data_IF_026644647126
#
_entry.id   IF_026644647126
#
_cell.length_a   1.000
_cell.length_b   1.000
_cell.length_c   1.000
_cell.angle_alpha   90.00
_cell.angle_beta   90.00
_cell.angle_gamma   90.00
#
_symmetry.space_group_name_H-M   'P 1'
#
loop_
_entity.id
_entity.type
_entity.pdbx_description
1 polymer ?
#
# COMPACT_ATOMS: atom_id res chain seq x y z
N UNK A 1 -9.32 -6.94 -15.87
CA UNK A 1 -8.51 -7.69 -15.19
C UNK A 1 -6.72 -7.62 -15.13
N UNK A 2 -6.45 -6.58 -16.36
CA UNK A 2 -4.77 -6.69 -16.53
C UNK A 2 -4.18 -5.55 -15.25
N UNK A 3 -5.19 -4.60 -14.92
CA UNK A 3 -4.43 -3.76 -13.45
C UNK A 3 -3.55 -4.21 -12.32
N UNK A 4 -3.88 -5.62 -12.24
CA UNK A 4 -3.18 -5.96 -11.02
C UNK A 4 -1.91 -6.87 -11.40
N UNK A 5 -2.24 -7.42 -12.50
CA UNK A 5 -1.55 -7.73 -13.53
C UNK A 5 0.41 -6.93 -13.87
N UNK A 6 -0.60 -5.36 -14.12
CA UNK A 6 0.63 -4.41 -14.40
C UNK A 6 0.97 -3.96 -13.17
N UNK A 7 0.41 -3.75 -12.30
CA UNK A 7 0.67 -3.04 -10.52
C UNK A 7 1.55 -4.38 -9.60
N UNK A 8 1.43 -5.34 -9.55
CA UNK A 8 1.86 -6.16 -8.91
C UNK A 8 2.07 -6.06 -7.11
N UNK A 9 0.97 -5.87 -7.15
CA UNK A 9 0.71 -4.87 -5.55
C UNK A 9 1.47 -6.27 -4.14
N UNK A 10 2.82 -5.53 -4.04
CA UNK A 10 3.16 -6.47 -2.58
C UNK A 10 2.74 -5.01 -0.84
N UNK A 11 1.47 -5.42 -0.43
CA UNK A 11 1.81 -4.73 0.62
C UNK A 11 2.71 -5.61 1.78
N UNK A 12 3.11 -4.50 2.27
CA UNK A 12 4.02 -4.89 3.52
C UNK A 12 3.66 -6.16 4.55
N UNK A 13 4.57 -7.09 4.77
CA UNK A 13 4.30 -8.04 5.97
C UNK A 13 2.96 -9.09 5.31
N UNK A 14 2.58 -8.73 4.31
CA UNK A 14 1.06 -9.87 3.31
C UNK A 14 1.69 -10.45 2.91
N UNK A 15 1.64 -11.64 2.03
CA UNK A 15 2.10 -12.95 1.11
C UNK A 15 1.95 -11.74 -0.56
N UNK A 16 2.53 -11.80 -1.51
CA UNK A 16 2.08 -11.40 -2.90
C UNK A 16 0.68 -12.25 -3.51
N UNK A 17 0.24 -12.99 -2.76
CA UNK A 17 -1.57 -13.80 -2.88
C UNK A 17 -2.17 -12.78 -2.13
N UNK A 18 -1.91 -12.55 -1.03
CA UNK A 18 -3.03 -12.00 0.08
C UNK A 18 -2.87 -10.75 -0.57
N UNK A 19 -1.88 -9.57 -0.78
CA UNK A 19 -1.80 -8.26 -1.15
C UNK A 19 -2.94 -8.24 -2.95
N UNK A 20 -2.76 -9.72 -3.89
CA UNK A 20 -3.34 -9.26 -5.24
C UNK A 20 -5.12 -9.39 -4.67
N UNK A 21 -5.20 -10.52 -4.09
CA UNK A 21 -7.09 -10.67 -3.51
C UNK A 21 -6.92 -9.68 -2.94
N UNK A 22 -6.69 -8.30 -1.94
CA UNK A 22 -7.05 -7.78 -1.37
C UNK A 22 -7.03 -6.54 -2.37
N UNK A 23 -6.49 -6.13 -3.16
CA UNK A 23 -6.74 -5.51 -4.01
C UNK A 23 -7.69 -5.59 -5.32
N UNK A 24 -8.16 -6.91 -5.16
CA UNK A 24 -9.00 -7.06 -6.60
C UNK A 24 -10.28 -6.89 -5.55
N UNK A 25 -10.34 -7.44 -4.32
CA UNK A 25 -11.32 -7.05 -3.64
C UNK A 25 -12.13 -5.15 -3.39
N UNK A 26 -10.90 -4.65 -3.26
CA UNK A 26 -11.07 -3.34 -3.00
C UNK A 26 -11.44 -2.37 -4.69
N UNK A 27 -11.30 -3.16 -5.87
CA UNK A 27 -11.20 -2.78 -7.33
C UNK A 27 -12.92 -3.08 -7.51
N UNK A 28 -13.20 -4.53 -6.93
CA UNK A 28 -14.61 -4.51 -7.13
C UNK A 28 -15.54 -4.32 -6.50
N UNK A 29 -15.17 -3.43 -5.21
CA UNK A 29 -16.09 -2.35 -4.14
C UNK A 29 -16.03 -1.17 -4.75
N UNK A 30 -15.15 -0.78 -5.13
CA UNK A 30 -14.65 0.39 -5.57
C UNK A 30 -15.88 0.80 -6.94
N UNK A 31 -15.59 -0.17 -7.79
CA UNK A 31 -16.05 -0.03 -9.26
C UNK A 31 -17.90 -0.80 -9.57
N UNK A 32 -18.07 -1.34 -8.44
CA UNK A 32 -19.41 -2.12 -8.30
C UNK A 32 -20.63 -1.09 -9.10
N UNK A 33 -20.98 -0.96 -10.07
CA UNK A 33 -22.57 -0.67 -10.31
C UNK A 33 -24.14 -0.40 -9.52
N UNK A 34 -24.09 -1.38 -8.84
CA UNK A 34 -24.91 -2.28 -7.86
C UNK A 34 -24.35 -1.46 -6.47
N UNK A 35 -23.34 -0.98 -6.23
CA UNK A 35 -23.14 -0.05 -5.07
C UNK A 35 -23.34 1.05 -4.96
N UNK A 36 -23.93 1.66 -3.91
CA UNK A 36 -23.93 2.73 -2.84
C UNK A 36 -22.47 3.86 -3.67
N UNK A 37 -22.78 5.33 -3.87
CA UNK A 37 -21.87 6.48 -4.52
C UNK A 37 -20.87 6.51 -3.23
N UNK A 38 -21.51 6.34 -2.03
CA UNK A 38 -20.69 6.34 -1.36
C UNK A 38 -19.59 4.84 -0.82
N UNK A 39 -19.59 4.14 -0.78
CA UNK A 39 -19.28 2.77 -0.68
C UNK A 39 -18.14 2.58 -2.16
N UNK A 40 -18.70 3.18 -3.27
CA UNK A 40 -17.78 3.33 -3.84
C UNK A 40 -17.01 4.19 -3.77
N UNK A 41 -16.70 5.79 -3.71
CA UNK A 41 -15.87 6.46 -3.25
C UNK A 41 -14.88 6.18 -1.76
N UNK A 42 -15.57 5.41 -0.86
CA UNK A 42 -14.84 4.74 0.26
C UNK A 42 -13.94 3.56 -0.35
N UNK A 43 -14.56 3.04 -0.95
CA UNK A 43 -13.25 1.61 -1.85
C UNK A 43 -12.20 2.75 -2.93
N UNK A 44 -12.34 3.34 -3.52
CA UNK A 44 -11.53 3.88 -4.47
C UNK A 44 -10.40 4.67 -3.53
N UNK A 45 -10.74 5.20 -2.40
CA UNK A 45 -9.57 6.35 -1.63
C UNK A 45 -8.72 4.64 -0.46
N UNK A 46 -9.56 4.03 -0.29
CA UNK A 46 -8.53 2.64 0.11
C UNK A 46 -8.05 2.01 -0.93
N UNK A 47 -8.49 2.18 -1.99
CA UNK A 47 -7.61 1.44 -3.04
C UNK A 47 -6.16 2.36 -3.43
N UNK A 48 -6.63 3.75 -3.27
CA UNK A 48 -5.00 4.82 -3.32
C UNK A 48 -4.41 4.37 -2.45
N UNK A 49 -4.64 4.65 -0.83
CA UNK A 49 -3.92 4.11 0.21
C UNK A 49 -3.64 2.93 0.28
N UNK A 50 -4.08 1.80 -0.34
CA UNK A 50 -3.41 0.76 -0.01
C UNK A 50 -2.37 0.25 -1.31
N UNK A 51 -2.42 1.20 -2.78
CA UNK A 51 -0.93 1.56 -3.47
C UNK A 51 0.15 2.13 -2.78
N UNK A 52 -0.57 3.31 -2.44
CA UNK A 52 0.80 4.17 -1.64
C UNK A 52 1.83 3.29 -0.95
N UNK A 53 0.63 2.35 0.33
CA UNK A 53 1.28 1.31 0.87
C UNK A 53 2.34 0.28 0.47
N UNK A 54 1.81 -0.02 -0.69
CA UNK A 54 2.64 -1.31 -1.40
C UNK A 54 4.00 -0.04 -2.11
N UNK A 55 3.96 0.70 -2.47
CA UNK A 55 5.26 1.32 -3.04
C UNK A 55 6.20 1.92 -1.48
N UNK A 56 5.79 1.84 -0.53
CA UNK A 56 7.06 1.79 0.59
C UNK A 56 8.10 0.71 0.32
N UNK A 57 7.85 -0.51 -0.02
CA UNK A 57 8.97 -1.28 0.00
C UNK A 57 9.85 -1.08 -1.41
N UNK A 58 9.43 -0.48 -2.26
CA UNK A 58 10.07 0.27 -3.34
C UNK A 58 11.09 1.42 -2.93
N UNK A 59 10.26 2.01 -2.46
CA UNK A 59 11.09 3.28 -1.59
C UNK A 59 12.02 2.97 -0.36
N UNK A 60 11.91 2.07 0.61
CA UNK A 60 12.56 2.07 1.52
C UNK A 60 13.89 1.10 1.08
N UNK A 61 13.52 0.05 0.01
CA UNK A 61 14.48 -0.76 -0.53
C UNK A 61 15.45 -0.32 -0.82
N UNK A 62 15.35 0.97 -2.32
CA UNK A 62 16.17 2.23 -2.63
C UNK A 62 16.73 3.26 -1.77
N UNK A 63 16.59 3.43 -1.10
CA UNK A 63 17.20 4.61 0.04
C UNK A 63 18.10 4.05 1.15
N UNK A 64 17.30 2.78 1.86
CA UNK A 64 18.10 1.96 2.67
C UNK A 64 19.22 0.90 2.26
N UNK A 65 20.34 2.25 2.14
CA UNK A 65 21.65 1.57 1.55
C UNK A 65 22.14 0.97 2.99
N UNK A 66 22.99 -0.03 2.60
CA UNK A 66 23.76 -0.68 3.56
C UNK A 66 25.11 0.50 4.26
N UNK A 67 25.35 1.27 4.10
CA UNK A 67 26.03 2.32 4.38
C UNK A 67 25.01 2.92 5.67
N UNK A 68 25.22 3.81 6.83
CA UNK A 68 24.55 4.18 7.82
C UNK A 68 24.78 5.82 7.25
N UNK A 69 23.60 6.30 7.54
CA UNK A 69 23.21 7.86 7.06
C UNK A 69 22.44 8.71 8.18
N UNK A 70 23.19 9.46 8.74
CA UNK A 70 22.60 10.60 9.71
C UNK A 70 21.34 11.24 9.49
N UNK A 71 20.50 11.26 10.17
CA UNK A 71 18.80 11.96 9.71
C UNK A 71 18.78 13.15 9.23
N UNK A 72 20.11 13.93 9.15
CA UNK A 72 20.21 15.36 8.16
C UNK A 72 20.68 14.90 6.85
N UNK A 73 20.65 13.65 6.74
CA UNK A 73 21.08 13.51 5.19
C UNK A 73 20.36 12.44 4.48
N UNK A 74 18.96 12.26 4.80
CA UNK A 74 18.07 11.01 5.14
C UNK A 74 17.04 12.20 3.93
N UNK A 75 16.54 11.30 2.91
CA UNK A 75 15.66 12.11 2.09
C UNK A 75 14.36 12.41 3.63
N UNK A 76 13.45 13.60 2.96
CA UNK A 76 12.95 14.46 4.29
C UNK A 76 11.67 13.53 4.69
N UNK A 77 11.20 12.78 3.76
CA UNK A 77 9.82 11.53 3.89
C UNK A 77 9.93 10.58 4.56
N UNK A 78 12.37 10.47 4.63
CA UNK A 78 12.28 9.18 4.83
C UNK A 78 11.50 7.90 6.03
N UNK A 79 12.25 8.76 7.61
CA UNK A 79 11.41 8.46 8.76
C UNK A 79 10.21 8.78 8.73
N UNK A 80 8.97 8.88 8.26
CA UNK A 80 7.95 8.70 7.89
C UNK A 80 7.25 8.28 7.38
N UNK A 81 7.68 7.71 5.95
CA UNK A 81 7.94 6.27 5.14
C UNK A 81 8.34 5.73 6.06
N UNK A 82 9.34 5.26 6.94
CA UNK A 82 9.92 3.99 7.57
C UNK A 82 8.81 3.66 8.93
N UNK A 83 8.33 4.55 9.40
CA UNK A 83 7.35 4.57 10.43
C UNK A 83 5.75 3.74 10.32
N UNK A 84 5.40 4.62 8.78
CA UNK A 84 4.38 4.13 8.08
C UNK A 84 4.14 2.62 7.44
N UNK A 85 5.57 1.96 7.26
CA UNK A 85 5.95 1.00 6.96
C UNK A 85 6.08 -0.15 8.24
N UNK A 86 6.35 0.69 9.26
CA UNK A 86 6.94 -0.51 10.41
C UNK A 86 5.27 -0.71 11.07
N UNK A 87 4.19 0.65 11.11
CA UNK A 87 2.68 0.49 11.60
C UNK A 87 2.31 -0.70 11.02
N UNK A 88 2.40 -0.69 9.57
CA UNK A 88 1.46 -2.40 8.49
C UNK A 88 1.68 -3.78 9.55
N UNK A 89 2.46 -3.69 10.21
CA UNK A 89 2.47 -5.11 10.90
C UNK A 89 1.73 -5.84 11.79
N UNK A 90 1.20 -4.72 12.64
CA UNK A 90 -0.20 -5.21 13.61
C UNK A 90 -1.43 -4.63 12.79
N UNK A 91 -1.52 -4.22 11.82
CA UNK A 91 -2.72 -3.62 10.72
C UNK A 91 -3.83 -4.67 10.54
N UNK A 92 -4.83 -4.98 10.84
CA UNK A 92 -5.92 -5.94 9.75
C UNK A 92 -5.88 -4.66 8.39
N UNK A 93 -5.20 -5.47 7.24
CA UNK A 93 -5.21 -4.72 5.96
C UNK A 93 -6.47 -4.83 5.46
N UNK A 94 -8.04 -5.50 5.82
CA UNK A 94 -9.33 -4.98 5.46
C UNK A 94 -9.72 -3.66 6.22
N UNK A 95 -9.54 -3.67 7.43
CA UNK A 95 -10.20 -2.46 8.16
C UNK A 95 -9.46 -1.32 8.72
N UNK A 96 -7.96 -1.43 8.59
CA UNK A 96 -6.51 -0.37 8.58
C UNK A 96 -6.60 0.83 7.64
#
# INVERSE_FOLDING_TARGET
MNAAGNLKPKLPFLSVRRSVLLYIAFHLKAFNPKGSEYSRKKYKKKMEQFVERCELITYLSSKMTRKFKEPQFRPIDFDHKLQTFMSLKNIDPVTG
#
